data_IF_187951816279
#
_entry.id   IF_187951816279
#
_cell.length_a   1.000
_cell.length_b   1.000
_cell.length_c   1.000
_cell.angle_alpha   90.00
_cell.angle_beta   90.00
_cell.angle_gamma   90.00
#
_symmetry.space_group_name_H-M   'P 1'
#
loop_
_entity.id
_entity.type
_entity.pdbx_description
1 polymer ?
#
# COMPACT_ATOMS: atom_id res chain seq x y z
N UNK A 1 -1.20 -7.39 -13.95
CA UNK A 1 -1.61 -6.47 -13.07
C UNK A 1 -1.20 -5.11 -13.81
N UNK A 2 -2.07 -4.52 -14.22
CA UNK A 2 -2.07 -2.86 -14.82
C UNK A 2 -3.24 -1.59 -13.65
N UNK A 3 -2.60 -0.66 -13.66
CA UNK A 3 -3.34 0.26 -13.29
C UNK A 3 -4.24 1.16 -14.37
N UNK A 4 -5.38 1.76 -13.84
CA UNK A 4 -6.01 2.98 -14.30
C UNK A 4 -6.15 4.56 -13.40
N UNK A 5 -5.73 5.31 -13.94
CA UNK A 5 -5.86 6.39 -13.08
C UNK A 5 -6.26 7.78 -13.98
N UNK A 6 -7.97 7.98 -14.10
CA UNK A 6 -8.21 8.45 -15.01
C UNK A 6 -7.36 10.47 -14.63
N UNK A 7 -7.33 11.17 -15.52
CA UNK A 7 -7.46 12.23 -15.60
C UNK A 7 -8.41 13.20 -14.88
N UNK A 8 -8.48 14.40 -14.17
CA UNK A 8 -9.45 14.65 -14.03
C UNK A 8 -10.58 15.43 -15.47
N UNK A 9 -11.67 14.97 -15.30
CA UNK A 9 -12.72 15.37 -16.48
C UNK A 9 -13.33 14.30 -16.95
N UNK A 10 -14.50 14.46 -17.89
CA UNK A 10 -15.55 13.50 -17.82
C UNK A 10 -14.72 12.35 -18.02
N UNK A 11 -15.57 11.27 -17.48
CA UNK A 11 -15.61 9.85 -18.04
C UNK A 11 -16.39 9.43 -19.18
N UNK A 12 -16.66 8.62 -19.69
CA UNK A 12 -17.94 7.87 -20.44
C UNK A 12 -17.15 6.45 -20.80
N UNK A 13 -18.22 5.98 -21.15
CA UNK A 13 -17.86 4.45 -21.58
C UNK A 13 -17.14 4.11 -22.67
N UNK A 14 -16.79 4.97 -23.04
CA UNK A 14 -15.40 4.57 -24.83
C UNK A 14 -14.58 5.31 -24.24
N UNK A 15 -14.25 6.33 -23.58
CA UNK A 15 -12.89 6.67 -22.76
C UNK A 15 -12.31 5.36 -22.13
N UNK A 16 -13.19 4.72 -20.97
CA UNK A 16 -12.74 3.68 -20.27
C UNK A 16 -12.47 2.52 -21.10
N UNK A 17 -13.60 2.41 -22.25
CA UNK A 17 -12.75 1.06 -23.05
C UNK A 17 -11.42 1.41 -24.22
N UNK A 18 -11.35 2.49 -24.35
CA UNK A 18 -10.09 2.91 -24.84
C UNK A 18 -9.00 2.84 -24.01
N UNK A 19 -9.08 3.10 -22.64
CA UNK A 19 -8.12 3.13 -21.67
C UNK A 19 -7.43 1.49 -21.43
N UNK A 20 -8.34 0.40 -21.61
CA UNK A 20 -8.55 -0.62 -21.06
C UNK A 20 -7.88 -1.02 -22.93
N UNK A 21 -7.89 -1.32 -23.66
CA UNK A 21 -7.80 -1.33 -24.83
C UNK A 21 -6.36 -1.03 -25.04
N UNK A 22 -5.97 0.01 -24.85
CA UNK A 22 -4.68 0.48 -24.58
C UNK A 22 -3.76 -0.19 -23.63
N UNK A 23 -4.27 -0.52 -22.44
CA UNK A 23 -2.99 -1.01 -21.67
C UNK A 23 -3.30 -2.60 -22.24
N UNK A 24 -4.16 -3.42 -23.02
CA UNK A 24 -4.17 -4.84 -23.11
C UNK A 24 -3.09 -4.47 -24.71
N UNK A 25 -2.76 -3.65 -25.19
CA UNK A 25 -2.29 -3.68 -26.24
C UNK A 25 -0.64 -3.30 -26.11
N UNK A 26 -0.75 -2.67 -25.16
CA UNK A 26 0.87 -2.31 -24.78
C UNK A 26 1.68 -3.31 -23.51
N UNK A 27 -0.02 -4.25 -22.82
CA UNK A 27 0.94 -5.31 -22.40
C UNK A 27 1.29 -6.99 -23.32
N UNK A 28 0.27 -6.50 -24.70
CA UNK A 28 0.34 -8.24 -25.25
C UNK A 28 -0.50 -9.16 -25.05
N UNK A 29 -1.81 -8.41 -24.39
CA UNK A 29 -2.70 -9.69 -24.09
C UNK A 29 -4.16 -9.11 -24.80
N UNK A 30 -4.86 -9.98 -24.85
CA UNK A 30 -6.59 -10.35 -25.56
C UNK A 30 -7.24 -10.03 -24.12
N UNK A 31 -6.65 -10.34 -23.04
CA UNK A 31 -7.74 -9.94 -21.36
C UNK A 31 -6.57 -9.68 -20.93
N UNK A 32 -6.99 -8.38 -19.69
CA UNK A 32 -6.33 -8.12 -18.56
C UNK A 32 -6.88 -8.90 -17.41
N UNK A 33 -5.76 -9.76 -16.66
CA UNK A 33 -6.36 -10.60 -15.58
C UNK A 33 -7.17 -9.69 -14.25
N UNK A 34 -6.54 -8.84 -14.12
CA UNK A 34 -6.82 -7.30 -13.08
C UNK A 34 -6.24 -6.06 -13.92
N UNK A 35 -7.44 -5.36 -13.20
CA UNK A 35 -7.16 -3.56 -13.54
C UNK A 35 -7.31 -3.11 -11.96
N UNK A 36 -6.55 -2.23 -12.03
CA UNK A 36 -6.86 -1.37 -10.10
C UNK A 36 -7.17 -0.16 -10.98
N UNK A 37 -7.75 0.32 -10.44
CA UNK A 37 -8.81 1.79 -10.45
C UNK A 37 -7.99 3.30 -9.50
N UNK A 38 -7.77 3.90 -9.61
CA UNK A 38 -7.19 4.93 -8.30
C UNK A 38 -8.25 5.88 -8.52
N UNK A 39 -8.57 6.67 -8.05
CA UNK A 39 -9.34 7.90 -8.03
C UNK A 39 -8.84 8.90 -7.30
N UNK A 40 -9.06 10.22 -7.67
CA UNK A 40 -7.74 11.48 -7.09
C UNK A 40 -8.84 12.35 -6.36
N UNK A 41 -10.00 12.11 -6.77
CA UNK A 41 -10.94 13.56 -5.92
C UNK A 41 -12.51 13.01 -5.26
N UNK A 42 -12.89 12.60 -4.44
CA UNK A 42 -14.04 12.37 -3.80
C UNK A 42 -15.42 13.26 -3.58
N UNK A 43 -14.89 14.38 -4.10
CA UNK A 43 -16.16 15.46 -4.23
C UNK A 43 -17.04 15.17 -5.30
N UNK A 44 -15.50 14.49 -6.31
CA UNK A 44 -16.28 13.79 -8.07
C UNK A 44 -17.12 12.66 -7.74
N UNK A 45 -18.12 12.80 -8.22
CA UNK A 45 -18.75 11.18 -7.96
C UNK A 45 -18.74 10.22 -9.02
N UNK A 46 -18.28 10.83 -10.43
CA UNK A 46 -17.81 10.19 -11.33
C UNK A 46 -16.72 8.97 -11.70
N UNK A 47 -16.05 8.46 -10.37
CA UNK A 47 -15.61 7.22 -10.48
C UNK A 47 -16.67 6.13 -10.18
N UNK A 48 -17.69 6.35 -10.12
CA UNK A 48 -19.28 5.55 -9.81
C UNK A 48 -19.13 4.93 -10.94
N UNK A 49 -19.21 6.05 -11.94
CA UNK A 49 -19.75 5.81 -13.36
C UNK A 49 -18.12 5.00 -13.68
N UNK A 50 -16.96 5.43 -14.00
CA UNK A 50 -15.68 4.79 -14.33
C UNK A 50 -16.00 2.94 -13.74
N UNK A 51 -16.00 2.83 -12.90
CA UNK A 51 -16.54 1.73 -12.20
C UNK A 51 -17.52 0.74 -12.59
N UNK A 52 -18.74 1.54 -12.83
CA UNK A 52 -19.61 0.74 -13.73
C UNK A 52 -19.50 0.56 -15.01
N UNK A 53 -18.75 1.12 -15.82
CA UNK A 53 -18.27 0.67 -17.38
C UNK A 53 -17.06 -0.15 -16.88
N UNK A 54 -16.12 -0.14 -16.09
CA UNK A 54 -15.37 -0.83 -15.82
C UNK A 54 -15.33 -2.20 -15.90
N UNK A 55 -17.17 -2.45 -15.02
CA UNK A 55 -17.87 -3.70 -14.35
C UNK A 55 -18.54 -4.33 -15.60
N UNK A 56 -19.06 -3.14 -16.89
CA UNK A 56 -19.58 -3.86 -18.20
C UNK A 56 -18.63 -4.18 -18.99
N UNK A 57 -17.09 -3.87 -18.87
CA UNK A 57 -16.05 -4.41 -19.17
C UNK A 57 -15.26 -5.83 -18.67
N UNK A 58 -15.49 -6.22 -17.53
CA UNK A 58 -15.60 -7.38 -16.93
C UNK A 58 -16.89 -8.25 -17.68
N UNK A 59 -17.67 -8.27 -17.47
CA UNK A 59 -18.87 -8.67 -17.51
C UNK A 59 -18.74 -9.13 -19.90
N UNK A 60 -17.79 -8.06 -20.45
CA UNK A 60 -17.62 -8.25 -21.74
C UNK A 60 -16.45 -9.38 -21.74
N UNK A 61 -15.83 -10.04 -21.05
CA UNK A 61 -14.55 -10.74 -20.41
C UNK A 61 -13.31 -9.91 -21.32
N UNK A 62 -13.13 -8.97 -21.43
CA UNK A 62 -11.63 -8.07 -20.93
C UNK A 62 -11.20 -7.61 -19.90
N UNK A 63 -11.50 -7.95 -18.71
CA UNK A 63 -11.25 -7.73 -18.08
C UNK A 63 -11.11 -9.02 -17.17
N UNK A 64 -10.84 -9.20 -15.85
CA UNK A 64 -10.79 -10.66 -15.44
C UNK A 64 -11.68 -10.22 -14.01
N UNK A 65 -10.26 -9.14 -13.37
CA UNK A 65 -10.64 -8.79 -12.13
C UNK A 65 -10.86 -7.23 -11.86
N UNK A 66 -11.69 -6.57 -10.71
CA UNK A 66 -11.68 -5.51 -10.31
C UNK A 66 -11.12 -5.17 -9.46
N UNK A 67 -9.64 -4.34 -9.40
CA UNK A 67 -9.37 -3.96 -8.06
C UNK A 67 -9.49 -2.33 -7.80
N UNK A 68 -9.07 -1.71 -6.19
CA UNK A 68 -9.12 -0.77 -6.04
C UNK A 68 -7.33 0.23 -5.76
N UNK A 69 -7.51 1.18 -5.63
CA UNK A 69 -5.87 1.25 -4.74
C UNK A 69 -6.50 2.94 -4.32
N UNK A 70 -5.95 2.97 -3.18
CA UNK A 70 -5.98 4.16 -1.83
C UNK A 70 -7.75 4.48 -2.14
N UNK A 71 -8.75 3.79 -1.96
CA UNK A 71 -9.79 3.88 -1.29
C UNK A 71 -10.02 3.73 0.19
N UNK A 72 -10.75 4.72 0.45
CA UNK A 72 -11.23 4.63 1.84
C UNK A 72 -11.82 3.76 2.13
N UNK A 73 -12.81 3.75 3.93
CA UNK A 73 -13.42 2.51 3.80
C UNK A 73 -15.14 3.35 2.84
N UNK A 74 -15.66 4.69 3.43
CA UNK A 74 -16.80 4.93 3.22
C UNK A 74 -16.84 4.95 1.61
N UNK A 75 -16.25 5.08 0.66
CA UNK A 75 -16.16 5.02 -0.28
C UNK A 75 -16.14 3.22 -1.35
N UNK A 76 -15.47 2.74 -0.95
CA UNK A 76 -15.34 1.40 -0.80
C UNK A 76 -16.90 0.64 -0.49
N UNK A 77 -17.32 1.27 0.38
CA UNK A 77 -18.79 0.53 0.83
C UNK A 77 -19.62 1.18 -0.27
N UNK A 78 -20.00 2.19 -0.53
CA UNK A 78 -20.73 3.09 -1.63
C UNK A 78 -20.33 1.90 -2.86
N UNK A 79 -19.01 2.23 -3.33
CA UNK A 79 -19.27 1.01 -5.12
C UNK A 79 -19.79 -0.30 -4.39
N UNK A 80 -19.73 -0.84 -3.23
CA UNK A 80 -20.10 -2.27 -3.21
C UNK A 80 -21.64 -2.49 -2.62
N UNK A 81 -22.21 -1.11 -2.22
CA UNK A 81 -23.66 -1.07 -2.60
C UNK A 81 -24.45 -0.62 -3.88
N UNK A 82 -23.72 -0.52 -4.79
CA UNK A 82 -24.46 -0.59 -6.29
C UNK A 82 -23.85 -1.91 -7.38
N UNK A 83 -23.25 -2.92 -6.48
CA UNK A 83 -23.14 -4.09 -6.55
C UNK A 83 -21.89 -4.73 -7.80
N UNK A 84 -21.01 -3.70 -7.48
CA UNK A 84 -19.90 -3.86 -8.21
C UNK A 84 -18.87 -4.91 -7.48
N UNK A 85 -18.28 -5.74 -7.78
CA UNK A 85 -17.49 -6.76 -7.10
C UNK A 85 -16.21 -6.07 -7.42
N UNK A 86 -15.25 -6.16 -6.04
CA UNK A 86 -13.78 -5.75 -5.71
C UNK A 86 -13.37 -6.88 -5.51
N UNK A 87 -12.22 -6.79 -6.04
CA UNK A 87 -11.46 -8.21 -5.37
C UNK A 87 -10.38 -7.87 -4.86
N UNK A 88 -9.87 -6.80 -4.57
CA UNK A 88 -8.55 -6.15 -3.54
C UNK A 88 -8.76 -4.16 -3.79
N UNK A 89 -8.59 -4.19 -2.64
CA UNK A 89 -7.90 -2.75 -2.14
C UNK A 89 -6.41 -2.70 -2.24
N UNK A 90 -5.37 -1.88 -2.82
CA UNK A 90 -4.33 -1.46 -2.45
C UNK A 90 -3.81 -0.29 -1.80
N UNK A 91 -3.48 -0.66 -0.65
CA UNK A 91 -3.40 0.54 0.56
C UNK A 91 -2.37 0.52 1.44
N UNK A 92 -1.62 1.15 1.44
CA UNK A 92 -0.66 1.46 2.46
C UNK A 92 -0.74 1.08 3.73
N UNK A 93 0.33 -0.11 4.30
CA UNK A 93 0.13 -0.80 5.08
C UNK A 93 1.19 -1.23 6.03
N UNK A 94 1.62 -0.51 7.12
CA UNK A 94 3.07 -1.04 7.56
C UNK A 94 2.77 -1.54 8.73
N UNK A 95 3.96 -1.82 9.40
CA UNK A 95 3.64 -2.07 11.56
C UNK A 95 3.91 -0.75 11.45
N UNK A 96 3.81 0.09 11.55
CA UNK A 96 3.26 1.52 11.70
C UNK A 96 2.42 2.03 11.29
N UNK A 97 1.76 1.90 9.98
CA UNK A 97 0.74 2.50 9.36
C UNK A 97 -0.33 1.34 9.31
N UNK A 98 -0.71 1.07 10.62
CA UNK A 98 -2.18 0.24 10.77
C UNK A 98 -3.71 1.12 10.78
N UNK A 99 -3.74 1.83 9.97
CA UNK A 99 -5.07 2.69 9.57
C UNK A 99 -5.94 1.51 8.83
N UNK A 100 -5.82 1.06 7.87
CA UNK A 100 -6.80 -0.35 7.47
C UNK A 100 -7.18 -1.10 8.53
N UNK A 101 -6.23 -1.51 10.01
CA UNK A 101 -7.20 -2.09 10.96
C UNK A 101 -8.61 -1.63 11.74
N UNK A 102 -8.70 -0.37 11.30
CA UNK A 102 -9.44 0.50 11.65
C UNK A 102 -11.16 0.28 11.87
N UNK A 103 -11.37 0.49 10.39
CA UNK A 103 -12.67 0.31 9.27
C UNK A 103 -12.37 -0.66 8.01
N UNK A 104 -11.33 -0.67 7.43
CA UNK A 104 -11.12 -1.26 6.12
C UNK A 104 -11.31 -3.03 5.96
N UNK A 105 -10.19 -3.52 7.14
CA UNK A 105 -10.32 -4.81 7.29
C UNK A 105 -11.74 -5.36 7.41
N UNK A 106 -12.50 -4.77 8.52
CA UNK A 106 -14.04 -5.41 8.62
C UNK A 106 -14.55 -5.22 7.68
N UNK A 107 -15.08 -4.12 6.62
CA UNK A 107 -15.64 -4.34 5.58
C UNK A 107 -14.90 -5.31 4.61
N UNK A 108 -13.86 -4.98 4.24
CA UNK A 108 -13.15 -6.07 3.12
C UNK A 108 -13.47 -7.67 3.47
N UNK A 109 -13.20 -8.21 4.92
CA UNK A 109 -13.48 -9.17 5.34
C UNK A 109 -14.86 -9.59 4.98
N UNK A 110 -15.70 -8.57 5.58
CA UNK A 110 -17.50 -9.11 5.52
C UNK A 110 -17.73 -9.23 3.99
N UNK A 111 -16.99 -8.84 3.10
CA UNK A 111 -17.09 -8.76 1.34
C UNK A 111 -16.50 -9.74 0.94
N UNK A 112 -15.79 -10.36 1.46
CA UNK A 112 -14.04 -11.52 0.69
C UNK A 112 -13.46 -10.51 -0.09
N UNK A 113 -13.20 -9.67 -0.01
CA UNK A 113 -11.72 -8.22 -0.30
C UNK A 113 -10.78 -8.69 0.48
N UNK A 114 -9.60 -8.80 -0.97
CA UNK A 114 -8.22 -8.55 -0.35
C UNK A 114 -7.36 -7.20 -0.11
N UNK A 115 -6.84 -6.86 0.77
CA UNK A 115 -5.70 -5.87 0.63
C UNK A 115 -4.06 -6.33 0.43
N UNK A 116 -3.95 -5.69 -0.85
CA UNK A 116 -2.29 -5.26 -1.27
C UNK A 116 -1.54 -4.49 -0.57
N UNK A 117 -0.94 -4.78 0.41
CA UNK A 117 -0.04 -3.40 1.06
C UNK A 117 1.15 -3.41 0.11
N UNK A 118 1.08 -1.59 0.41
CA UNK A 118 2.65 -1.30 -0.68
C UNK A 118 2.85 -0.03 1.25
N UNK A 119 4.03 0.08 0.65
CA UNK A 119 5.33 0.85 1.66
C UNK A 119 5.22 0.24 2.99
N UNK A 120 5.27 -0.93 3.18
CA UNK A 120 5.61 -2.00 4.26
C UNK A 120 6.89 -1.33 4.83
N UNK A 121 8.01 -1.11 4.20
CA UNK A 121 9.22 -0.47 4.32
C UNK A 121 9.21 0.97 4.99
N UNK A 122 8.33 1.48 4.62
CA UNK A 122 8.41 3.10 5.03
C UNK A 122 9.53 3.38 4.05
N UNK A 123 9.23 3.24 2.74
CA UNK A 123 10.37 3.63 1.58
C UNK A 123 11.51 3.22 1.97
N UNK A 124 12.25 2.71 2.64
CA UNK A 124 13.20 1.97 3.33
C UNK A 124 13.90 2.13 4.45
N UNK A 125 12.79 3.34 5.38
CA UNK A 125 13.19 3.91 6.59
C UNK A 125 13.12 2.43 7.72
N UNK A 126 12.24 1.16 7.28
CA UNK A 126 12.01 0.34 8.20
C UNK A 126 13.08 -1.04 7.85
N UNK A 127 14.22 -0.53 8.10
CA UNK A 127 15.74 -1.40 7.80
C UNK A 127 17.08 -1.04 8.48
N UNK A 128 17.54 -1.49 8.16
CA UNK A 128 18.60 -2.05 9.05
C UNK A 128 19.78 -0.66 8.83
N UNK A 129 19.39 0.39 7.39
CA UNK A 129 20.20 1.22 7.14
C UNK A 129 20.05 2.40 8.40
N UNK A 130 18.51 2.39 8.25
CA UNK A 130 18.21 3.39 9.54
C UNK A 130 18.43 2.86 10.98
N UNK A 131 18.81 1.61 11.64
CA UNK A 131 18.85 1.46 12.80
C UNK A 131 20.36 2.23 13.30
N UNK A 132 20.34 3.02 14.64
CA UNK A 132 21.33 3.36 15.07
C UNK A 132 21.64 4.62 14.52
N UNK A 133 20.60 5.02 13.78
CA UNK A 133 21.14 6.72 12.77
C UNK A 133 20.22 8.07 13.51
N UNK A 134 20.99 9.04 13.47
CA UNK A 134 20.76 10.44 13.90
C UNK A 134 19.19 10.87 12.93
N UNK A 135 17.71 11.18 13.83
CA UNK A 135 16.97 11.62 12.52
C UNK A 135 17.02 12.59 11.49
N UNK A 136 16.78 11.81 10.03
CA UNK A 136 16.60 12.83 8.93
C UNK A 136 15.89 13.74 8.95
N UNK A 137 16.45 15.03 9.38
CA UNK A 137 15.70 16.33 9.87
C UNK A 137 15.48 17.08 8.48
N UNK A 138 16.41 16.87 7.12
CA UNK A 138 16.58 18.25 5.92
C UNK A 138 15.21 17.38 5.42
N UNK A 139 14.72 18.00 3.96
CA UNK A 139 14.92 17.49 3.02
C UNK A 139 15.77 16.81 2.13
N UNK A 140 17.11 17.39 2.12
CA UNK A 140 18.03 16.52 1.49
C UNK A 140 18.65 15.47 1.81
N UNK A 141 18.51 15.09 3.05
CA UNK A 141 18.59 13.91 3.50
C UNK A 141 18.03 12.83 3.60
N UNK A 142 16.32 13.07 2.70
CA UNK A 142 15.10 12.33 2.53
C UNK A 142 15.35 12.71 0.21
N UNK A 143 15.72 11.25 0.16
CA UNK A 143 17.20 11.28 -1.27
C UNK A 143 15.15 11.29 -2.26
N UNK A 144 14.05 11.09 -1.59
CA UNK A 144 12.49 10.78 -2.70
C UNK A 144 11.68 11.24 -1.89
N UNK A 145 10.53 12.08 -3.37
CA UNK A 145 9.51 11.67 -2.52
C UNK A 145 8.42 10.93 -1.44
N UNK A 146 8.64 9.68 -2.17
CA UNK A 146 8.30 8.82 -1.06
C UNK A 146 8.68 8.68 -0.09
N UNK A 147 10.21 9.26 0.33
CA UNK A 147 11.17 8.86 1.82
C UNK A 147 10.24 9.51 2.62
N UNK A 148 10.29 11.18 2.20
CA UNK A 148 9.57 12.36 3.29
C UNK A 148 8.05 12.13 3.34
N UNK A 149 7.39 11.54 2.65
CA UNK A 149 5.66 10.59 2.87
C UNK A 149 5.79 9.65 4.12
N UNK A 150 6.74 8.81 4.15
CA UNK A 150 7.03 7.57 5.09
C UNK A 150 7.72 8.42 6.33
N UNK A 151 8.40 9.46 6.15
CA UNK A 151 9.09 10.14 7.57
C UNK A 151 7.75 10.81 7.96
N UNK A 152 7.33 11.71 7.31
CA UNK A 152 6.25 12.14 7.58
C UNK A 152 5.19 11.06 8.55
N UNK A 153 4.89 9.97 7.98
CA UNK A 153 3.82 9.21 8.99
C UNK A 153 4.45 8.75 9.93
N UNK A 154 5.63 7.97 10.03
CA UNK A 154 6.60 7.98 11.25
C UNK A 154 6.36 9.24 12.14
N UNK A 155 6.76 10.20 11.68
CA UNK A 155 6.30 11.45 12.86
C UNK A 155 5.09 12.02 13.64
N UNK A 156 3.85 11.87 12.80
CA UNK A 156 2.48 11.30 13.12
C UNK A 156 2.62 10.02 14.12
N UNK A 157 3.20 9.30 14.06
CA UNK A 157 2.94 8.00 14.96
C UNK A 157 3.83 8.37 16.08
N UNK A 158 4.82 9.06 16.15
CA UNK A 158 5.94 8.76 17.26
C UNK A 158 7.39 9.85 16.98
N UNK A 159 7.97 9.82 17.84
CA UNK A 159 9.55 10.47 17.86
C UNK A 159 10.56 9.98 16.75
N UNK A 160 11.49 10.03 16.76
CA UNK A 160 12.57 9.45 16.07
C UNK A 160 12.72 8.33 17.36
N UNK A 161 13.38 8.76 18.47
CA UNK A 161 13.44 7.37 19.81
C UNK A 161 13.15 6.28 19.69
N UNK A 162 10.78 6.63 19.29
CA UNK A 162 10.54 5.35 19.68
C UNK A 162 10.59 4.56 18.48
N UNK A 163 11.04 5.52 17.17
CA UNK A 163 11.61 4.67 16.36
C UNK A 163 12.37 3.68 16.21
N UNK A 164 13.21 4.72 16.56
CA UNK A 164 14.80 3.34 16.91
C UNK A 164 14.29 2.46 17.73
N UNK A 165 13.46 2.68 18.92
CA UNK A 165 13.22 1.61 19.57
C UNK A 165 12.62 0.60 18.58
N UNK A 166 11.47 0.94 17.98
CA UNK A 166 10.76 -0.23 17.27
C UNK A 166 11.93 -0.95 16.01
N UNK A 167 12.68 -0.04 15.36
CA UNK A 167 14.26 -0.50 15.09
C UNK A 167 14.67 -1.19 15.73
N UNK A 168 15.52 -1.40 16.91
CA UNK A 168 16.09 -1.96 17.19
C UNK A 168 15.13 -3.17 18.01
N UNK A 169 13.80 -3.05 18.33
CA UNK A 169 13.23 -4.52 18.98
C UNK A 169 12.98 -5.80 17.20
N UNK A 170 12.81 -5.13 16.34
CA UNK A 170 12.69 -5.66 14.73
C UNK A 170 14.33 -6.17 14.95
N UNK A 171 15.63 -5.34 14.59
CA UNK A 171 16.60 -6.22 14.75
C UNK A 171 16.84 -7.35 15.30
N UNK A 172 16.53 -7.55 16.68
CA UNK A 172 16.68 -8.50 17.82
C UNK A 172 16.02 -9.80 16.93
N UNK A 173 14.89 -9.50 16.57
CA UNK A 173 13.99 -10.67 16.23
C UNK A 173 14.66 -10.67 14.45
N UNK A 174 14.75 -10.19 13.98
CA UNK A 174 15.85 -10.24 12.69
C UNK A 174 17.17 -11.29 12.92
N UNK A 175 17.92 -10.83 14.33
CA UNK A 175 19.20 -11.51 14.69
C UNK A 175 18.12 -12.98 14.86
N UNK A 176 17.33 -13.47 15.55
CA UNK A 176 17.13 -14.64 16.42
C UNK A 176 16.68 -15.45 14.81
N UNK A 177 16.30 -15.15 13.88
CA UNK A 177 15.80 -15.48 12.44
C UNK A 177 16.78 -15.60 11.67
N UNK A 178 17.89 -14.82 11.45
CA UNK A 178 19.07 -15.04 10.77
C UNK A 178 18.44 -14.14 9.24
N UNK A 179 18.12 -13.04 10.10
CA UNK A 179 17.31 -12.48 8.43
C UNK A 179 17.22 -10.64 8.74
N UNK A 180 16.39 -10.11 7.99
CA UNK A 180 16.73 -8.49 7.85
C UNK A 180 15.64 -7.55 8.78
N UNK A 181 15.81 -6.41 9.46
CA UNK A 181 14.51 -5.52 9.86
C UNK A 181 13.35 -5.59 8.76
N UNK A 182 13.62 -5.66 7.25
CA UNK A 182 13.10 -5.57 6.48
C UNK A 182 11.89 -6.88 6.40
N UNK A 183 12.72 -7.71 6.22
CA UNK A 183 11.77 -9.27 6.40
C UNK A 183 10.93 -9.03 7.90
N UNK A 184 11.46 -8.75 8.86
CA UNK A 184 10.33 -9.07 9.99
C UNK A 184 9.31 -8.05 9.49
N UNK A 185 9.68 -6.81 8.92
CA UNK A 185 8.62 -5.98 9.36
C UNK A 185 7.74 -6.41 7.69
N UNK A 186 7.88 -6.85 6.83
CA UNK A 186 7.16 -7.04 5.85
C UNK A 186 6.26 -8.35 6.13
N UNK A 187 6.97 -10.13 6.35
CA UNK A 187 5.99 -10.82 7.17
C UNK A 187 5.44 -10.37 7.77
N UNK A 188 5.40 -9.64 9.25
CA UNK A 188 4.41 -8.85 10.13
C UNK A 188 3.16 -8.50 9.19
N UNK A 189 3.58 -8.10 8.09
CA UNK A 189 2.06 -7.59 7.79
C UNK A 189 1.79 -8.69 6.67
N UNK A 190 2.48 -9.24 6.32
CA UNK A 190 2.09 -10.72 4.97
C UNK A 190 1.41 -11.82 6.08
N UNK A 191 1.61 -11.70 7.19
CA UNK A 191 0.93 -12.68 8.14
C UNK A 191 -0.79 -12.10 8.69
N UNK A 192 -1.32 -11.28 8.33
CA UNK A 192 -2.26 -10.82 8.33
C UNK A 192 -3.51 -11.19 7.62
N UNK A 193 -4.79 -12.25 7.82
CA UNK A 193 -5.67 -12.66 6.86
C UNK A 193 -5.93 -11.61 5.94
N UNK A 194 -6.40 -10.57 6.61
CA UNK A 194 -6.69 -9.77 5.04
C UNK A 194 -5.56 -9.11 3.68
N UNK A 195 -4.44 -9.56 4.37
CA UNK A 195 -3.50 -9.22 3.39
C UNK A 195 -3.69 -10.60 2.15
N UNK A 196 -3.41 -9.92 1.20
CA UNK A 196 -3.56 -10.89 0.12
C UNK A 196 -1.90 -10.76 -0.55
N UNK A 197 -0.94 -9.99 -0.38
CA UNK A 197 0.49 -10.01 -0.72
C UNK A 197 0.88 -8.38 -0.50
N UNK A 198 2.46 -8.40 -0.16
CA UNK A 198 3.11 -6.97 -0.08
C UNK A 198 3.95 -6.60 -1.63
N UNK A 199 3.55 -5.33 -1.64
CA UNK A 199 3.96 -4.28 -2.69
C UNK A 199 5.90 -4.31 -2.66
N UNK A 200 6.85 -4.78 -2.78
CA UNK A 200 8.43 -4.21 -2.36
C UNK A 200 8.98 -3.81 -3.39
N UNK A 201 8.92 -2.20 -3.74
CA UNK A 201 9.89 -1.65 -5.01
C UNK A 201 11.06 -1.99 -5.05
N UNK A 202 11.56 -2.58 -6.18
CA UNK A 202 13.14 -3.36 -5.94
C UNK A 202 13.08 -2.13 -7.53
N UNK A 203 14.85 -1.69 -7.07
CA UNK A 203 15.39 -0.42 -8.36
C UNK A 203 16.30 -1.23 -8.80
N UNK A 204 16.01 -2.11 -9.73
CA UNK A 204 17.14 -2.57 -10.96
C UNK A 204 18.18 -1.66 -11.71
N UNK A 205 19.25 -1.58 -11.67
CA UNK A 205 20.11 -1.30 -12.12
C UNK A 205 21.14 -0.32 -10.76
N UNK A 206 20.38 -0.38 -9.47
CA UNK A 206 21.11 0.57 -8.68
C UNK A 206 22.11 -1.04 -7.86
N UNK A 207 23.69 -0.66 -8.03
CA UNK A 207 24.18 -1.77 -7.07
C UNK A 207 24.13 -2.08 -5.75
N UNK A 208 23.61 -3.33 -5.20
CA UNK A 208 23.09 -3.40 -3.79
C UNK A 208 21.87 -3.62 -3.76
N UNK A 209 21.03 -2.70 -5.03
CA UNK A 209 19.51 -2.69 -4.60
C UNK A 209 18.75 -3.95 -5.14
N UNK A 210 19.06 -5.00 -5.59
CA UNK A 210 18.59 -6.42 -5.99
C UNK A 210 18.86 -6.85 -4.82
N UNK A 211 17.16 -6.59 -3.90
CA UNK A 211 17.25 -7.39 -2.67
C UNK A 211 16.37 -8.63 -3.12
N UNK A 212 16.38 -8.97 -4.44
CA UNK A 212 15.36 -10.09 -4.65
C UNK A 212 15.57 -11.15 -3.64
N UNK A 213 16.79 -12.06 -3.91
CA UNK A 213 17.23 -13.10 -3.21
C UNK A 213 17.01 -13.08 -1.28
N UNK A 214 17.05 -12.18 -0.61
CA UNK A 214 16.70 -11.52 0.48
C UNK A 214 15.31 -11.53 0.96
N UNK A 215 14.64 -10.59 0.36
CA UNK A 215 13.03 -10.66 -0.19
C UNK A 215 12.89 -12.15 -0.32
N UNK A 216 12.80 -13.04 -0.81
CA UNK A 216 12.76 -14.32 -1.23
C UNK A 216 12.65 -14.86 0.54
N UNK A 217 14.09 -14.97 1.25
CA UNK A 217 13.93 -15.70 2.53
C UNK A 217 12.58 -15.38 3.61
N UNK A 218 11.54 -13.97 3.32
CA UNK A 218 10.55 -13.71 3.53
C UNK A 218 9.74 -14.99 3.95
N UNK A 219 9.63 -15.37 2.60
CA UNK A 219 8.60 -16.57 2.25
C UNK A 219 8.68 -17.49 3.50
N UNK A 220 10.29 -17.90 3.82
CA UNK A 220 10.28 -18.85 5.05
C UNK A 220 10.29 -18.75 6.19
N UNK A 221 10.22 -17.58 6.84
CA UNK A 221 10.06 -16.79 8.16
C UNK A 221 9.22 -17.40 8.83
N UNK A 222 8.82 -17.37 9.69
CA UNK A 222 7.58 -17.85 10.63
C UNK A 222 8.08 -17.07 11.74
N UNK A 223 7.07 -15.62 12.53
CA UNK A 223 7.23 -14.97 13.43
C UNK A 223 6.49 -15.87 14.46
N UNK A 224 7.15 -15.75 15.97
CA UNK A 224 6.39 -16.35 17.03
C UNK A 224 5.58 -15.64 18.28
N UNK A 225 5.09 -16.19 18.53
CA UNK A 225 3.98 -15.17 19.26
C UNK A 225 4.46 -14.35 20.17
N UNK A 226 6.02 -14.95 20.68
CA UNK A 226 7.47 -13.69 21.51
C UNK A 226 7.33 -12.67 20.75
N UNK A 227 7.77 -12.81 19.29
CA UNK A 227 8.30 -12.23 18.52
C UNK A 227 7.25 -10.75 18.28
N UNK A 228 6.17 -11.48 17.84
CA UNK A 228 4.83 -10.44 17.43
C UNK A 228 4.58 -9.55 19.16
N UNK A 229 4.88 -10.21 20.45
CA UNK A 229 4.63 -9.51 21.52
C UNK A 229 5.59 -8.26 21.64
N UNK A 230 6.58 -8.32 21.36
CA UNK A 230 7.56 -7.67 21.30
C UNK A 230 7.67 -6.32 20.28
N UNK A 231 7.31 -6.77 19.19
CA UNK A 231 7.18 -5.63 18.48
C UNK A 231 6.31 -4.88 18.79
N UNK A 232 4.68 -5.34 18.88
CA UNK A 232 3.60 -4.95 19.86
C UNK A 232 3.48 -3.85 21.06
N UNK A 233 4.47 -4.15 21.83
CA UNK A 233 4.61 -3.23 22.99
C UNK A 233 5.71 -1.97 22.65
N UNK A 234 5.96 -1.72 21.76
CA UNK A 234 6.45 -0.74 21.15
C UNK A 234 5.59 -0.17 20.25
N UNK A 235 4.58 -0.71 19.48
CA UNK A 235 3.39 -0.21 18.66
C UNK A 235 2.58 0.49 19.53
N UNK A 236 2.32 -0.21 20.57
CA UNK A 236 1.12 0.31 21.75
C UNK A 236 1.28 1.62 21.96
N UNK A 237 2.86 2.46 22.03
CA UNK A 237 3.64 3.25 22.74
C UNK A 237 3.00 4.73 21.36
N UNK A 238 3.04 4.40 20.53
CA UNK A 238 2.72 5.49 19.16
C UNK A 238 1.79 6.09 19.44
N UNK A 239 1.23 7.06 18.90
CA UNK A 239 -0.36 7.56 18.30
C UNK A 239 -1.12 6.65 17.07
N UNK A 240 -2.46 6.76 17.34
CA UNK A 240 -3.26 6.21 16.48
C UNK A 240 -3.26 6.93 14.81
N UNK A 241 -2.92 6.41 13.85
CA UNK A 241 -2.43 7.64 13.40
C UNK A 241 -3.98 7.43 11.92
N UNK A 242 -5.05 6.59 12.85
CA UNK A 242 -6.44 7.11 12.17
C UNK A 242 -7.03 8.16 12.47
N UNK A 243 -6.50 8.52 13.50
CA UNK A 243 -7.00 9.97 13.92
C UNK A 243 -6.24 11.00 13.60
N UNK A 244 -5.23 10.68 13.09
CA UNK A 244 -4.43 11.93 12.92
C UNK A 244 -4.02 12.46 11.41
N UNK A 245 -3.97 11.27 10.60
CA UNK A 245 -4.03 11.04 9.62
C UNK A 245 -5.46 11.17 8.34
N UNK A 246 -6.52 10.04 9.35
CA UNK A 246 -7.63 9.75 8.59
C UNK A 246 -7.33 8.56 7.98
N UNK A 247 -8.68 7.60 7.16
CA UNK A 247 -8.78 6.53 6.63
C UNK A 247 -7.71 6.38 5.10
N UNK A 248 -7.82 5.15 4.84
CA UNK A 248 -6.86 4.75 3.72
C UNK A 248 -7.06 5.78 2.53
N UNK A 249 -5.85 6.11 2.17
CA UNK A 249 -5.78 6.85 0.98
C UNK A 249 -6.09 8.86 1.59
N UNK A 250 -6.44 9.02 2.22
CA UNK A 250 -6.56 10.21 3.17
C UNK A 250 -5.04 11.65 2.77
N UNK A 251 -3.99 10.55 2.85
CA UNK A 251 -2.18 10.87 2.49
C UNK A 251 -2.50 11.47 1.25
N UNK A 252 -3.01 11.14 0.25
CA UNK A 252 -3.28 11.60 -1.05
C UNK A 252 -3.84 12.68 -1.61
N UNK A 253 -4.87 12.99 -0.42
CA UNK A 253 -6.28 13.82 -0.56
C UNK A 253 -5.82 15.13 -0.24
N UNK A 254 -5.76 15.20 1.26
CA UNK A 254 -5.49 16.07 1.94
C UNK A 254 -4.26 16.70 2.41
N UNK A 255 -3.42 15.84 1.84
CA UNK A 255 -2.03 16.37 2.59
C UNK A 255 -1.29 17.09 0.93
N UNK A 256 -1.85 17.09 -0.30
CA UNK A 256 -1.71 17.71 -1.15
C UNK A 256 0.10 17.43 -2.20
N UNK A 257 1.09 16.88 -0.97
CA UNK A 257 2.24 16.75 -1.46
C UNK A 257 2.65 15.36 -2.69
N UNK A 258 1.90 14.43 -2.61
CA UNK A 258 2.04 13.31 -2.89
C UNK A 258 0.89 12.83 -4.17
N UNK A 259 1.00 13.37 -4.47
CA UNK A 259 0.12 13.36 -6.15
C UNK A 259 0.56 12.95 -7.30
N UNK A 260 1.60 12.77 -7.28
CA UNK A 260 3.05 12.13 -8.13
C UNK A 260 3.21 10.51 -7.60
N UNK A 261 3.54 10.67 -6.27
CA UNK A 261 4.05 8.78 -5.95
C UNK A 261 2.73 7.89 -6.45
N UNK A 262 1.56 8.33 -6.34
CA UNK A 262 0.95 7.03 -7.06
C UNK A 262 1.40 6.97 -8.52
N UNK A 263 1.96 7.42 -9.37
CA UNK A 263 2.48 7.17 -10.86
C UNK A 263 3.51 6.19 -10.61
N UNK A 264 4.64 5.49 -8.89
CA UNK A 264 5.62 5.30 -8.87
C UNK A 264 5.32 3.83 -8.81
N UNK A 265 3.89 3.18 -8.73
CA UNK A 265 3.16 2.01 -9.15
C UNK A 265 2.80 1.52 -10.11
N UNK A 266 2.88 2.19 -10.98
CA UNK A 266 2.38 1.88 -12.75
C UNK A 266 3.68 2.03 -13.59
N UNK A 267 4.66 1.69 -13.14
CA UNK A 267 6.02 1.37 -14.12
C UNK A 267 5.89 -0.33 -14.58
#
# INVERSE_FOLDING_TARGET
LTKWVPQPGPVTREITKGRVRLAMKRMGVDKLDMLQFHWWDYSDNRYLDALTYLNELQVEGLIGEIALTNFDTQHLMEILKRGISISTNQVQYSIIDRRPEVKMVELCQAHGIKLLAYGTLGGGLISDRYLNQKEPVRRSDLQTASLAKYKHMIDAWGSWELFQELLSNLSDVAQAHNCTIANVACRYILDKPEVAGIIIGCRFGVAGAEHIEENLKLLDLELTPEDIQKIEQTLSKGNDLFETTGDCGDEYRYLGIYKSICHLLVG
#
